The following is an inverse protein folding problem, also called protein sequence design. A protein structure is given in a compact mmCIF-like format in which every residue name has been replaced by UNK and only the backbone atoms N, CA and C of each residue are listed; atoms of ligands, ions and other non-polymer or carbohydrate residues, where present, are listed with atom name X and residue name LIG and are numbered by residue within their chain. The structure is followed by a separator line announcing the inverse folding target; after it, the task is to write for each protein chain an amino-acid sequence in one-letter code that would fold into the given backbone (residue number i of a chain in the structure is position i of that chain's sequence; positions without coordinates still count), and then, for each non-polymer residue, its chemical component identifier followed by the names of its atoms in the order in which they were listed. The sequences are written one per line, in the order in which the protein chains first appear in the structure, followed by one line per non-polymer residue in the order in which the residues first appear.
data_IF_081710603074
#
_entry.id   IF_081710603074
#
_cell.length_a   1.000
_cell.length_b   1.000
_cell.length_c   1.000
_cell.angle_alpha   90.00
_cell.angle_beta   90.00
_cell.angle_gamma   90.00
#
_symmetry.space_group_name_H-M   'P 1'
#
loop_
_entity.id
_entity.type
_entity.pdbx_description
1 polymer ?
#
# COMPACT_ATOMS: atom_id res chain seq x y z
N UNK A 1 -17.46 -12.74 -6.35
CA UNK A 1 -16.01 -12.58 -7.04
C UNK A 1 -16.39 -11.35 -7.51
N UNK A 2 -15.41 -10.26 -7.22
CA UNK A 2 -15.21 -8.80 -8.36
C UNK A 2 -13.93 -9.47 -8.99
N UNK A 3 -13.97 -9.69 -10.22
CA UNK A 3 -13.08 -10.09 -11.10
C UNK A 3 -12.12 -9.04 -11.92
N UNK A 4 -12.90 -7.44 -12.43
CA UNK A 4 -12.41 -6.81 -12.63
C UNK A 4 -11.33 -6.22 -11.55
N UNK A 5 -11.83 -5.86 -9.95
CA UNK A 5 -10.91 -5.39 -9.02
C UNK A 5 -9.52 -6.41 -8.69
N UNK A 6 -9.88 -7.97 -8.50
CA UNK A 6 -8.80 -8.65 -8.91
C UNK A 6 -7.87 -8.65 -9.74
N UNK A 7 -8.51 -8.69 -11.26
CA UNK A 7 -7.22 -8.09 -12.11
C UNK A 7 -6.44 -7.04 -11.76
N UNK A 8 -6.86 -5.35 -11.61
CA UNK A 8 -6.42 -4.31 -11.01
C UNK A 8 -5.52 -4.71 -9.74
N UNK A 9 -5.79 -5.44 -9.11
CA UNK A 9 -4.65 -6.37 -7.88
C UNK A 9 -3.71 -6.89 -8.54
N UNK A 10 -3.30 -8.15 -9.73
CA UNK A 10 -2.49 -8.78 -9.74
C UNK A 10 -2.18 -8.01 -10.84
N UNK A 11 -2.83 -7.03 -12.04
CA UNK A 11 -1.77 -6.48 -12.94
C UNK A 11 -0.79 -5.60 -12.65
N UNK A 12 -0.39 -5.31 -11.41
CA UNK A 12 0.33 -4.35 -10.74
C UNK A 12 1.62 -5.15 -10.66
N UNK A 13 2.71 -4.84 -11.10
CA UNK A 13 4.41 -5.18 -10.50
C UNK A 13 4.07 -5.57 -9.05
N UNK A 14 4.20 -4.79 -8.03
CA UNK A 14 3.86 -4.79 -6.88
C UNK A 14 3.13 -3.11 -6.79
N UNK A 15 2.18 -3.06 -5.03
CA UNK A 15 2.28 -1.79 -4.80
C UNK A 15 2.78 -2.08 -3.54
N UNK A 16 3.43 -0.40 -3.37
CA UNK A 16 4.55 0.16 -2.52
C UNK A 16 3.81 0.69 -1.31
N UNK A 17 4.40 0.78 0.03
CA UNK A 17 3.92 1.84 0.80
C UNK A 17 4.46 2.98 0.84
N UNK A 18 5.83 2.68 0.45
CA UNK A 18 6.99 4.23 0.02
C UNK A 18 7.41 3.68 -1.73
N UNK A 19 7.49 3.63 -2.83
CA UNK A 19 8.26 3.37 -4.03
C UNK A 19 9.67 3.02 -3.63
N UNK A 20 9.93 4.13 -2.65
CA UNK A 20 11.98 4.47 -2.58
C UNK A 20 12.02 3.32 -1.64
N UNK A 21 11.45 2.56 -0.58
CA UNK A 21 12.54 2.17 -0.03
C UNK A 21 11.53 -0.02 -0.45
N UNK A 22 12.14 -0.96 -0.16
CA UNK A 22 11.36 -2.11 -0.47
C UNK A 22 10.43 -2.31 0.90
N UNK A 23 9.36 -1.66 0.77
CA UNK A 23 8.41 -2.26 1.59
C UNK A 23 7.09 -2.23 0.53
N UNK A 24 7.05 -3.33 -0.07
CA UNK A 24 5.51 -3.69 -0.34
C UNK A 24 5.14 -5.00 -0.57
N UNK A 25 3.98 -4.97 -1.48
CA UNK A 25 2.92 -6.18 -1.66
C UNK A 25 2.49 -6.42 -2.97
N UNK A 26 2.75 -8.20 -3.49
CA UNK A 26 2.54 -8.07 -4.77
C UNK A 26 1.37 -9.50 -4.84
N UNK A 27 0.77 -9.79 -5.78
CA UNK A 27 -0.50 -10.68 -5.67
C UNK A 27 -0.76 -10.88 -7.01
N UNK A 28 -0.35 -12.16 -6.97
CA UNK A 28 -0.30 -13.20 -8.65
C UNK A 28 -2.15 -13.53 -8.87
N UNK A 29 -2.24 -13.89 -10.02
CA UNK A 29 -3.08 -13.96 -10.59
C UNK A 29 -3.81 -15.72 -9.94
N UNK A 30 -3.07 -16.20 -9.67
CA UNK A 30 -3.18 -17.73 -9.17
C UNK A 30 -3.38 -17.83 -8.03
N UNK A 31 -3.32 -16.85 -7.23
CA UNK A 31 -3.91 -16.66 -5.46
C UNK A 31 -1.82 -16.90 -4.41
N UNK A 32 -1.30 -16.66 -5.67
CA UNK A 32 0.15 -16.26 -4.83
C UNK A 32 0.90 -15.51 -4.77
N UNK A 33 1.58 -14.81 -3.80
CA UNK A 33 1.75 -13.50 -3.54
C UNK A 33 3.20 -13.35 -3.07
N UNK A 34 3.84 -11.89 -2.74
CA UNK A 34 4.72 -12.10 -1.78
C UNK A 34 4.49 -10.46 -0.71
N UNK A 35 4.86 -10.36 0.19
CA UNK A 35 4.92 -9.25 1.41
C UNK A 35 6.68 -8.98 1.38
N UNK A 36 7.07 -8.02 1.44
CA UNK A 36 8.61 -7.30 1.64
C UNK A 36 8.67 -6.41 2.78
N UNK A 37 9.69 -6.25 3.56
CA UNK A 37 9.73 -5.10 4.48
C UNK A 37 11.32 -5.31 4.32
N UNK A 38 11.82 -4.14 3.96
CA UNK A 38 13.27 -3.56 4.10
C UNK A 38 13.64 -2.62 5.01
N UNK A 39 14.80 -2.26 5.41
CA UNK A 39 14.93 -0.95 6.55
C UNK A 39 16.52 -0.84 6.55
N UNK A 40 16.57 0.26 5.73
CA UNK A 40 18.08 0.28 5.85
C UNK A 40 19.14 -0.67 4.83
N UNK A 41 18.79 -1.18 3.92
CA UNK A 41 19.12 -2.11 3.31
C UNK A 41 18.78 -3.52 3.40
N UNK A 42 18.68 -3.57 4.78
CA UNK A 42 18.37 -4.73 5.71
C UNK A 42 17.19 -5.60 5.57
N UNK A 43 17.11 -6.78 5.06
CA UNK A 43 15.83 -7.45 4.74
C UNK A 43 15.24 -8.06 5.86
N UNK A 44 14.14 -7.55 6.38
CA UNK A 44 13.32 -7.56 7.69
C UNK A 44 12.83 -9.35 7.79
N UNK A 45 11.84 -9.22 6.65
CA UNK A 45 11.44 -10.23 5.61
C UNK A 45 10.84 -9.79 4.31
N UNK A 46 11.03 -11.33 4.12
CA UNK A 46 10.58 -11.33 2.26
C UNK A 46 10.61 -12.67 1.94
N UNK A 47 8.43 -12.66 2.30
CA UNK A 47 7.82 -14.09 2.53
C UNK A 47 6.93 -14.31 1.34
N UNK A 48 6.83 -15.39 0.35
CA UNK A 48 5.89 -15.48 -0.07
C UNK A 48 4.79 -15.67 0.77
N UNK A 49 3.59 -15.17 0.05
CA UNK A 49 2.04 -15.57 0.53
C UNK A 49 0.75 -15.83 -0.36
N UNK A 50 -0.04 -16.69 0.41
CA UNK A 50 -0.94 -17.01 -0.55
C UNK A 50 -2.05 -16.02 -0.04
N UNK A 51 -3.00 -16.09 -1.09
CA UNK A 51 -4.29 -15.26 -0.86
C UNK A 51 -5.49 -15.53 -1.59
N UNK A 52 -6.75 -15.14 -1.05
CA UNK A 52 -8.21 -15.48 -2.04
C UNK A 52 -9.19 -14.06 -1.82
N UNK A 53 -9.62 -14.12 -3.01
CA UNK A 53 -10.79 -12.67 -2.37
C UNK A 53 -12.04 -13.74 -2.29
N UNK A 54 -12.53 -13.75 -0.96
CA UNK A 54 -14.18 -13.79 -0.30
C UNK A 54 -15.18 -12.64 -0.73
N UNK A 55 -16.00 -13.58 -0.96
CA UNK A 55 -17.27 -12.62 -1.36
C UNK A 55 -17.72 -11.60 -0.25
N UNK A 56 -17.91 -10.43 -0.69
CA UNK A 56 -18.83 -9.68 0.29
C UNK A 56 -20.09 -10.20 0.72
N UNK A 57 -20.26 -9.97 1.95
CA UNK A 57 -21.76 -10.21 2.27
C UNK A 57 -23.05 -9.00 1.60
N UNK A 58 -24.01 -9.05 0.99
CA UNK A 58 -24.74 -8.44 0.22
C UNK A 58 -25.42 -7.19 0.70
N UNK A 59 -25.13 -6.69 1.90
CA UNK A 59 -25.06 -5.40 2.41
C UNK A 59 -24.06 -4.36 2.63
N UNK A 60 -22.98 -5.14 2.31
CA UNK A 60 -21.98 -3.94 1.87
C UNK A 60 -21.57 -3.27 0.02
N UNK A 61 -22.51 -4.54 -0.48
CA UNK A 61 -22.71 -4.17 -2.26
C UNK A 61 -23.63 -2.88 -1.78
N UNK A 62 -23.15 -1.59 -1.83
CA UNK A 62 -23.27 -0.41 -2.26
C UNK A 62 -22.71 0.03 -3.42
N UNK A 63 -23.49 -0.28 -4.55
CA UNK A 63 -23.27 -0.46 -6.24
C UNK A 63 -23.28 1.17 -6.71
N UNK A 64 -22.05 1.73 -6.38
CA UNK A 64 -21.91 2.82 -7.34
C UNK A 64 -21.84 2.15 -8.60
N UNK A 65 -23.20 2.24 -9.26
CA UNK A 65 -23.20 1.75 -10.56
C UNK A 65 -22.39 3.03 -11.51
N UNK A 66 -21.47 2.94 -12.19
CA UNK A 66 -21.58 3.25 -13.41
C UNK A 66 -21.45 4.85 -13.66
N UNK A 67 -20.89 6.03 -13.44
CA UNK A 67 -20.90 6.81 -13.73
C UNK A 67 -19.20 7.64 -14.24
N UNK A 68 -19.04 7.40 -15.74
CA UNK A 68 -17.54 7.96 -16.15
C UNK A 68 -18.11 9.46 -16.08
N UNK A 69 -17.39 10.17 -15.08
CA UNK A 69 -17.03 11.41 -14.89
C UNK A 69 -15.91 11.62 -14.36
N UNK A 70 -15.77 11.83 -15.60
CA UNK A 70 -14.14 12.90 -15.20
C UNK A 70 -14.17 13.34 -13.61
N UNK A 71 -12.75 13.07 -13.22
CA UNK A 71 -12.27 14.09 -12.14
C UNK A 71 -12.41 15.52 -11.80
N UNK A 72 -14.03 15.86 -11.59
CA UNK A 72 -14.04 17.21 -11.62
C UNK A 72 -13.85 18.04 -10.62
N UNK A 73 -13.95 17.27 -9.61
CA UNK A 73 -13.67 18.17 -8.26
C UNK A 73 -12.39 17.75 -7.22
N UNK A 74 -11.31 16.99 -8.03
CA UNK A 74 -9.44 16.98 -7.54
C UNK A 74 -10.19 15.56 -6.49
N UNK A 75 -10.96 14.75 -6.14
CA UNK A 75 -11.28 13.40 -5.70
C UNK A 75 -10.67 12.52 -6.37
N UNK A 76 -10.63 11.24 -5.12
CA UNK A 76 -10.32 9.98 -6.34
C UNK A 76 -11.50 9.32 -6.87
N UNK A 77 -10.44 8.56 -7.97
CA UNK A 77 -12.20 7.34 -8.26
C UNK A 77 -11.73 6.44 -7.32
N UNK A 78 -13.12 6.42 -6.49
CA UNK A 78 -13.63 4.97 -6.40
C UNK A 78 -13.57 3.62 -7.20
N UNK A 79 -12.97 2.92 -7.00
CA UNK A 79 -12.98 1.23 -8.38
C UNK A 79 -13.49 0.71 -7.36
N UNK A 80 -13.93 0.15 -5.99
CA UNK A 80 -14.66 -1.16 -5.24
C UNK A 80 -13.48 -1.36 -4.35
N UNK A 81 -14.25 -2.23 -3.65
CA UNK A 81 -14.28 -2.92 -2.24
C UNK A 81 -13.56 -4.34 -2.25
N UNK A 82 -12.56 -5.51 -1.99
CA UNK A 82 -12.19 -6.44 -2.05
C UNK A 82 -12.37 -7.05 -0.36
N UNK A 83 -12.93 -8.17 -0.22
CA UNK A 83 -12.56 -9.06 1.24
C UNK A 83 -11.50 -9.87 0.67
N UNK A 84 -10.26 -9.84 1.42
CA UNK A 84 -9.08 -10.60 1.11
C UNK A 84 -9.19 -11.58 2.13
N UNK A 85 -9.14 -13.13 2.16
CA UNK A 85 -7.78 -13.48 3.16
C UNK A 85 -6.25 -13.57 3.07
N UNK A 86 -5.63 -13.64 3.40
CA UNK A 86 -4.02 -13.44 3.23
C UNK A 86 -3.29 -14.00 4.43
N UNK A 87 -2.39 -15.01 4.10
CA UNK A 87 -1.30 -15.83 4.91
C UNK A 87 -0.20 -15.88 4.39
N UNK A 88 0.54 -15.54 5.04
CA UNK A 88 2.14 -15.63 5.10
C UNK A 88 2.57 -16.90 4.85
N UNK A 89 3.95 -17.63 4.36
CA UNK A 89 4.71 -18.60 4.40
C UNK A 89 6.12 -18.29 5.31
N UNK A 90 6.55 -19.41 5.55
CA UNK A 90 7.98 -19.64 5.90
C UNK A 90 8.90 -19.05 4.90
N UNK A 91 8.81 -19.79 3.71
CA UNK A 91 9.41 -19.54 2.79
C UNK A 91 9.74 -18.00 2.12
N UNK A 92 10.98 -17.66 1.78
CA UNK A 92 11.63 -16.52 1.41
C UNK A 92 11.05 -16.41 -0.12
N UNK A 93 10.73 -15.06 -0.01
CA UNK A 93 9.96 -14.44 -1.61
C UNK A 93 10.38 -15.48 -2.71
N UNK A 94 9.96 -15.86 -3.60
CA UNK A 94 10.36 -16.73 -5.16
C UNK A 94 11.52 -15.24 -5.86
N UNK A 95 10.86 -14.36 -5.74
CA UNK A 95 11.66 -13.04 -6.39
C UNK A 95 12.72 -12.71 -5.96
N UNK A 96 13.87 -13.08 -4.81
CA UNK A 96 14.86 -13.11 -4.13
C UNK A 96 15.70 -14.60 -4.51
N UNK A 97 14.83 -15.46 -4.55
CA UNK A 97 15.40 -16.64 -4.73
C UNK A 97 16.54 -17.10 -6.12
N UNK A 98 15.74 -15.97 -6.90
CA UNK A 98 15.86 -16.38 -8.79
C UNK A 98 17.32 -15.96 -8.87
N UNK A 99 18.77 -16.09 -7.94
CA UNK A 99 20.15 -16.16 -8.30
C UNK A 99 21.30 -16.78 -7.27
N UNK A 100 20.41 -16.72 -5.95
CA UNK A 100 21.19 -17.72 -5.11
C UNK A 100 20.61 -18.41 -3.83
N UNK A 101 20.40 -19.77 -4.53
CA UNK A 101 20.51 -20.70 -3.67
C UNK A 101 21.09 -20.53 -2.01
N UNK A 102 20.32 -20.65 -1.24
CA UNK A 102 20.77 -20.29 -0.06
C UNK A 102 20.89 -18.90 0.70
N UNK A 103 20.45 -18.02 0.06
CA UNK A 103 19.95 -16.73 0.93
C UNK A 103 19.03 -17.10 2.10
N UNK A 104 20.57 -16.49 3.11
CA UNK A 104 19.90 -17.26 4.61
C UNK A 104 18.54 -15.86 4.58
N UNK A 105 17.21 -16.88 5.29
CA UNK A 105 16.16 -16.60 5.47
C UNK A 105 15.91 -15.43 6.64
N UNK A 106 15.74 -14.24 6.36
CA UNK A 106 15.69 -13.67 7.92
C UNK A 106 14.00 -13.39 8.28
N UNK A 107 13.57 -14.08 7.69
CA UNK A 107 12.35 -14.21 8.12
C UNK A 107 12.07 -15.40 9.42
N UNK A 108 12.93 -16.14 9.81
CA UNK A 108 12.90 -17.05 10.69
C UNK A 108 13.92 -16.16 11.63
N UNK A 109 14.80 -15.11 11.69
CA UNK A 109 14.98 -14.49 12.52
C UNK A 109 14.01 -13.35 13.29
N UNK A 110 13.14 -12.78 12.38
CA UNK A 110 11.99 -11.95 12.94
C UNK A 110 10.57 -11.80 13.12
N UNK A 111 10.35 -13.25 12.64
CA UNK A 111 9.01 -13.53 12.69
C UNK A 111 8.88 -15.08 13.42
N UNK A 112 7.31 -14.58 13.84
CA UNK A 112 7.09 -14.91 14.82
C UNK A 112 5.80 -16.53 14.00
N UNK A 113 5.57 -18.19 15.16
CA UNK A 113 4.58 -18.45 14.14
C UNK A 113 3.27 -17.85 13.97
N UNK A 114 2.88 -16.94 14.79
CA UNK A 114 1.46 -15.95 14.98
C UNK A 114 1.77 -15.00 13.39
N UNK A 115 2.90 -14.66 12.40
CA UNK A 115 2.47 -14.40 11.70
C UNK A 115 2.19 -14.50 10.70
N UNK A 116 2.32 -16.35 10.53
CA UNK A 116 1.31 -17.00 9.26
C UNK A 116 0.29 -17.52 9.45
N UNK A 117 -0.76 -17.13 10.60
CA UNK A 117 -1.56 -17.23 10.46
C UNK A 117 -2.44 -16.19 9.48
N UNK A 118 -3.51 -17.00 8.88
CA UNK A 118 -4.59 -16.37 7.65
C UNK A 118 -5.22 -15.41 8.69
N UNK A 119 -5.37 -14.28 7.90
CA UNK A 119 -5.70 -12.67 8.32
C UNK A 119 -6.32 -12.11 7.24
N UNK A 120 -7.66 -11.65 7.34
CA UNK A 120 -8.59 -11.01 7.05
C UNK A 120 -8.33 -9.98 7.01
N UNK A 121 -8.92 -8.89 5.62
CA UNK A 121 -8.70 -7.69 5.30
C UNK A 121 -10.00 -7.17 4.27
N UNK A 122 -10.36 -5.85 4.91
CA UNK A 122 -11.27 -5.01 3.16
C UNK A 122 -10.14 -4.37 2.92
N UNK A 123 -10.17 -4.38 1.50
CA UNK A 123 -9.40 -3.47 1.21
C UNK A 123 -9.66 -2.65 -0.43
N UNK A 124 -9.97 -1.45 -0.22
CA UNK A 124 -10.57 -0.53 -1.28
C UNK A 124 -9.73 0.69 -2.30
N UNK A 125 -9.56 -0.12 -3.29
CA UNK A 125 -8.71 0.56 -4.46
C UNK A 125 -9.26 1.88 -5.02
N UNK A 126 -8.89 2.21 -5.45
CA UNK A 126 -9.20 3.40 -5.87
C UNK A 126 -7.99 4.55 -7.23
N UNK A 127 -8.64 5.11 -8.17
CA UNK A 127 -7.85 5.54 -9.14
C UNK A 127 -7.74 7.07 -9.05
N UNK A 128 -6.67 7.98 -9.07
CA UNK A 128 -6.17 8.93 -8.74
C UNK A 128 -4.94 9.73 -9.36
N UNK A 129 -4.27 10.56 -8.92
CA UNK A 129 -2.87 11.01 -9.08
C UNK A 129 -2.45 11.22 -6.77
N UNK A 130 -1.92 10.11 -6.63
CA UNK A 130 -1.13 10.18 -5.43
C UNK A 130 -0.04 10.34 -5.00
N UNK A 131 0.12 10.61 -3.96
CA UNK A 131 2.11 10.40 -3.29
C UNK A 131 2.16 9.11 -2.01
N UNK A 132 3.44 8.98 -1.56
CA UNK A 132 3.85 7.94 -0.41
C UNK A 132 2.66 8.98 0.91
N UNK A 133 2.03 8.55 1.47
CA UNK A 133 1.70 9.17 2.82
C UNK A 133 2.58 9.41 3.37
N UNK A 134 3.59 8.37 4.05
CA UNK A 134 4.95 8.84 4.32
C UNK A 134 5.94 8.52 3.76
N UNK A 135 7.41 9.78 3.38
CA UNK A 135 8.60 9.81 2.58
C UNK A 135 9.65 9.31 3.43
N UNK A 136 9.64 7.84 3.03
CA UNK A 136 11.26 7.11 4.21
C UNK A 136 11.91 7.15 3.23
N UNK A 137 12.06 6.72 2.04
CA UNK A 137 13.40 7.11 1.14
C UNK A 137 13.21 8.81 0.75
N UNK A 138 14.68 9.32 0.83
CA UNK A 138 15.22 10.29 0.61
C UNK A 138 14.12 11.21 -0.49
N UNK A 139 13.48 12.48 0.26
CA UNK A 139 12.72 13.14 -0.49
C UNK A 139 13.79 13.99 -2.37
N UNK A 140 13.59 13.02 -3.16
CA UNK A 140 14.09 12.86 -4.23
C UNK A 140 13.31 14.12 -5.35
N UNK A 141 14.06 15.15 -5.85
CA UNK A 141 13.43 16.23 -6.92
C UNK A 141 12.47 15.89 -7.73
N UNK A 142 12.08 14.77 -7.84
CA UNK A 142 11.23 14.23 -8.54
C UNK A 142 9.47 13.80 -8.16
N UNK A 143 8.88 14.75 -7.79
CA UNK A 143 7.45 14.47 -7.61
C UNK A 143 6.96 13.59 -8.77
N UNK A 144 7.41 12.18 -8.46
CA UNK A 144 6.37 11.06 -8.66
C UNK A 144 5.08 10.75 -8.26
N UNK A 145 4.52 10.66 -9.27
CA UNK A 145 2.58 10.40 -8.71
C UNK A 145 2.57 9.20 -8.91
N UNK A 146 1.54 8.39 -8.45
CA UNK A 146 0.82 6.78 -8.66
C UNK A 146 -0.41 7.21 -8.98
N UNK A 147 -0.82 6.36 -10.13
CA UNK A 147 -2.18 5.93 -10.54
C UNK A 147 -2.76 5.53 -9.53
N UNK A 148 -3.25 4.87 -9.03
CA UNK A 148 -3.78 3.37 -8.35
C UNK A 148 -3.33 3.32 -6.43
N UNK A 149 -4.08 3.46 -5.64
CA UNK A 149 -3.85 2.92 -3.97
C UNK A 149 -4.56 2.19 -3.63
N UNK A 150 -3.80 1.07 -2.65
CA UNK A 150 -5.21 0.34 -2.49
C UNK A 150 -4.58 0.63 -1.05
N UNK A 151 -6.20 0.87 0.04
CA UNK A 151 -5.76 1.13 1.19
C UNK A 151 -6.56 -0.43 2.43
N UNK A 152 -6.18 -1.03 2.98
CA UNK A 152 -6.08 -1.92 3.98
C UNK A 152 -7.09 -1.26 5.04
N UNK A 153 -8.15 -1.83 5.82
CA UNK A 153 -8.33 -1.55 6.93
C UNK A 153 -7.44 -1.55 8.18
N UNK A 154 -6.52 -2.38 8.35
CA UNK A 154 -5.70 -2.61 9.19
C UNK A 154 -3.81 -3.10 8.04
N UNK A 155 -3.18 -3.03 8.79
CA UNK A 155 -1.98 -3.05 7.87
C UNK A 155 -2.02 -5.00 7.41
N UNK A 156 -1.22 -4.87 6.64
CA UNK A 156 -1.09 -6.51 6.03
C UNK A 156 -0.10 -6.77 6.57
N UNK A 157 1.28 -5.83 7.34
CA UNK A 157 2.19 -6.70 7.91
C UNK A 157 1.90 -7.23 9.23
N UNK A 158 2.79 -8.07 9.13
CA UNK A 158 2.78 -8.91 10.97
C UNK A 158 2.32 -7.74 12.48
N UNK A 159 1.51 -8.08 13.32
CA UNK A 159 1.12 -7.62 14.42
C UNK A 159 2.35 -7.84 15.17
N UNK A 160 2.22 -7.12 16.10
CA UNK A 160 3.54 -7.32 17.44
C UNK A 160 3.45 -9.03 17.76
N UNK A 161 2.50 -9.49 17.84
CA UNK A 161 2.80 -11.19 18.13
C UNK A 161 3.34 -11.98 16.96
N UNK A 162 3.32 -11.23 15.66
CA UNK A 162 4.04 -12.00 14.53
C UNK A 162 5.18 -11.91 14.94
N UNK A 163 5.54 -10.80 15.71
CA UNK A 163 7.06 -10.84 15.75
C UNK A 163 7.87 -10.81 16.76
N UNK A 164 9.11 -11.93 16.44
CA UNK A 164 9.90 -12.27 17.83
C UNK A 164 10.33 -11.07 18.82
N UNK A 165 10.95 -9.96 18.22
CA UNK A 165 11.64 -8.98 18.86
C UNK A 165 11.38 -7.57 18.59
N UNK A 166 9.99 -7.42 18.66
CA UNK A 166 9.14 -6.15 17.69
C UNK A 166 9.88 -5.02 18.47
N UNK A 167 10.69 -4.79 19.63
CA UNK A 167 11.21 -3.92 20.21
C UNK A 167 12.45 -3.62 19.88
N UNK A 168 13.01 -4.81 19.25
CA UNK A 168 14.50 -4.93 18.40
C UNK A 168 14.85 -3.61 17.30
N UNK A 169 15.39 -2.78 16.90
CA UNK A 169 16.09 -2.31 15.80
C UNK A 169 17.01 -3.65 14.91
N UNK A 170 15.71 -3.23 13.65
CA UNK A 170 15.08 -2.43 13.15
C UNK A 170 13.51 -2.31 13.27
N UNK A 171 13.26 -3.10 13.99
CA UNK A 171 11.43 -3.16 13.96
C UNK A 171 10.80 -2.20 14.67
N UNK A 172 11.24 -1.96 16.19
CA UNK A 172 11.13 -1.22 16.99
C UNK A 172 10.42 0.55 16.27
N UNK A 173 11.09 0.63 15.48
CA UNK A 173 11.31 2.34 14.37
C UNK A 173 10.30 2.76 13.03
N UNK A 174 9.56 1.05 13.05
CA UNK A 174 8.94 1.02 11.36
C UNK A 174 7.40 1.13 11.40
N UNK A 175 6.67 0.99 12.18
CA UNK A 175 5.60 1.70 12.50
C UNK A 175 4.58 0.46 11.63
N UNK A 176 5.14 -0.94 11.80
CA UNK A 176 4.25 -1.85 10.70
C UNK A 176 2.69 -1.78 10.88
N UNK A 177 2.50 -1.53 11.54
CA UNK A 177 0.70 -1.53 12.11
C UNK A 177 0.19 -0.80 11.57
N UNK A 178 0.62 0.71 11.17
CA UNK A 178 0.18 1.83 10.44
C UNK A 178 -0.16 1.81 9.34
N UNK A 179 0.64 0.96 8.30
CA UNK A 179 1.30 0.80 7.05
C UNK A 179 -0.03 -0.02 6.47
N UNK A 180 -0.97 0.71 6.35
CA UNK A 180 -2.32 0.03 5.64
C UNK A 180 -2.60 0.63 4.08
N UNK A 181 -1.91 1.57 3.20
CA UNK A 181 -2.10 2.35 2.33
C UNK A 181 -0.50 2.16 0.93
N UNK A 182 -0.74 1.51 0.39
CA UNK A 182 -0.11 1.15 -0.98
C UNK A 182 -0.31 1.40 -2.16
N UNK A 183 0.35 2.43 -3.01
CA UNK A 183 0.43 2.36 -4.69
C UNK A 183 1.11 2.01 -5.45
N UNK A 184 0.18 2.26 -6.61
CA UNK A 184 0.91 1.53 -7.53
C UNK A 184 0.58 2.47 -8.76
N UNK A 185 1.17 1.49 -10.47
CA UNK A 185 0.65 2.35 -11.43
C UNK A 185 1.72 3.72 -11.46
N UNK A 186 2.86 3.98 -11.47
CA UNK A 186 3.38 4.65 -11.65
C UNK A 186 3.11 6.30 -13.07
N UNK A 187 2.64 7.14 -12.80
CA UNK A 187 2.09 7.93 -13.65
C UNK A 187 3.16 8.82 -14.81
N UNK A 188 3.07 9.45 -16.09
CA UNK A 188 3.82 9.53 -16.74
C UNK A 188 3.47 11.47 -16.06
N UNK A 189 4.59 12.15 -16.81
CA UNK A 189 4.36 13.45 -16.28
C UNK A 189 3.04 14.53 -17.27
N UNK A 190 2.76 13.67 -18.31
CA UNK A 190 1.54 14.26 -18.61
C UNK A 190 0.41 14.19 -17.76
N UNK A 191 -0.24 13.22 -16.59
CA UNK A 191 -0.86 12.76 -16.30
C UNK A 191 -0.92 13.59 -14.73
N UNK A 192 0.32 14.32 -14.15
CA UNK A 192 1.27 14.62 -12.90
C UNK A 192 0.38 15.66 -12.54
N UNK A 193 -0.25 16.74 -13.61
CA UNK A 193 -0.64 18.27 -13.74
C UNK A 193 -1.70 18.45 -12.38
N UNK A 194 -1.16 19.00 -11.69
CA UNK A 194 -2.00 19.58 -10.42
C UNK A 194 -1.77 19.12 -8.85
N UNK A 195 -2.16 19.45 -8.27
CA UNK A 195 -2.08 18.81 -6.61
C UNK A 195 -2.40 17.75 -6.46
N UNK A 196 -1.64 16.55 -5.80
CA UNK A 196 -1.73 15.09 -5.47
C UNK A 196 -3.30 15.04 -4.63
N UNK A 197 -3.95 14.20 -4.56
CA UNK A 197 -5.46 13.94 -4.07
C UNK A 197 -5.36 13.46 -2.70
N UNK A 198 -3.92 13.01 -1.91
CA UNK A 198 -3.76 12.71 -0.66
C UNK A 198 -2.75 13.89 -0.13
N UNK A 199 -2.55 15.04 -0.65
CA UNK A 199 -1.61 16.05 -0.19
C UNK A 199 -2.34 16.99 0.47
N UNK A 200 -2.26 16.75 1.64
CA UNK A 200 -2.86 17.76 2.86
C UNK A 200 -2.20 19.22 3.22
N UNK A 201 -0.74 19.14 2.71
CA UNK A 201 -0.02 20.39 2.73
C UNK A 201 -0.62 21.67 1.91
N UNK A 202 -1.48 21.57 1.19
CA UNK A 202 -1.86 22.61 0.14
C UNK A 202 -3.15 23.62 1.07
N UNK A 203 -3.94 22.34 1.81
CA UNK A 203 -5.37 23.75 2.68
C UNK A 203 -4.22 24.30 3.78
N UNK A 204 -3.25 23.93 4.55
CA UNK A 204 -2.59 25.18 5.53
C UNK A 204 -2.41 26.34 4.57
N UNK A 205 -1.82 26.39 3.20
CA UNK A 205 -0.82 27.30 2.74
C UNK A 205 -2.77 28.42 2.07
N UNK A 206 -3.54 28.23 2.07
CA UNK A 206 -4.68 28.52 0.99
C UNK A 206 -5.35 29.45 2.70
N UNK A 207 -5.43 28.56 3.81
CA UNK A 207 -5.94 29.31 4.85
C UNK A 207 -5.10 30.87 5.26
N UNK A 208 -3.96 31.00 5.16
CA UNK A 208 -2.69 31.90 5.41
C UNK A 208 -3.04 33.06 4.62
N UNK A 209 -3.29 32.58 2.91
CA UNK A 209 -3.53 33.81 2.28
C UNK A 209 -4.96 34.17 2.67
N UNK A 210 -5.86 33.25 2.77
CA UNK A 210 -7.13 34.37 2.73
C UNK A 210 -7.27 34.66 3.83
N UNK A 211 -6.73 34.21 5.69
CA UNK A 211 -6.11 35.51 6.56
C UNK A 211 -5.54 36.27 6.44
N UNK A 212 -4.82 36.61 5.30
CA UNK A 212 -4.12 37.87 5.15
C UNK A 212 -4.64 38.88 4.40
N UNK A 213 -5.95 38.31 3.74
CA UNK A 213 -6.08 39.42 2.73
C UNK A 213 -7.90 40.41 3.57
N UNK A 214 -8.02 39.31 4.71
CA UNK A 214 -8.90 40.30 5.66
C UNK A 214 -8.16 41.38 6.64
N UNK A 215 -7.31 41.44 6.69
CA UNK A 215 -6.45 42.40 7.50
C UNK A 215 -6.34 43.73 7.30
N UNK A 216 -6.21 43.74 5.60
CA UNK A 216 -6.10 44.95 5.09
C UNK A 216 -7.18 45.55 4.33
N UNK A 217 -8.18 46.01 5.22
CA UNK A 217 -9.93 46.52 5.06
C UNK A 217 -10.37 46.64 5.85
N UNK A 218 -9.69 47.59 6.76
CA UNK A 218 -9.70 48.69 7.80
C UNK A 218 -8.85 49.71 7.78
#
# INVERSE_FOLDING_TARGET
MNEALCSILCDQDHWSFDPYVCKAIKFNKDGTGELWCVKDLTYIFAVNLEWKSIPLHKSDEVIETAETKTTANGKPQHLGKLNLEITLNTSVANSLTGGLPNWPSPNEHYLSEAAFRTRSFTATIEKGNFIPDRWIGHEGKFKQRWGLRLLFDKSPYPTREGLKSPDEVPISVDDLDEMATFLARLLPDSETRGKAMNDDSFEADMRIYSSSILIYMK
#
